data_IF_764369875513
#
_entry.id   IF_764369875513
#
_cell.length_a   1.000
_cell.length_b   1.000
_cell.length_c   1.000
_cell.angle_alpha   90.00
_cell.angle_beta   90.00
_cell.angle_gamma   90.00
#
_symmetry.space_group_name_H-M   'P 1'
#
loop_
_entity.id
_entity.type
_entity.pdbx_description
1 polymer ?
#
# COMPACT_ATOMS: atom_id res chain seq x y z
N UNK A 1 -30.16 -32.12 46.55
CA UNK A 1 -30.70 -31.09 47.71
C UNK A 1 -29.28 -30.17 47.83
N UNK A 2 -29.40 -29.01 47.81
CA UNK A 2 -30.17 -27.78 46.87
C UNK A 2 -29.47 -26.76 46.28
N UNK A 3 -29.53 -26.76 45.06
CA UNK A 3 -29.09 -25.68 44.06
C UNK A 3 -29.77 -24.39 44.79
N UNK A 4 -28.54 -23.25 44.09
CA UNK A 4 -29.03 -21.48 44.90
C UNK A 4 -29.29 -21.27 43.46
N UNK A 5 -30.50 -20.71 42.96
CA UNK A 5 -30.95 -19.69 41.86
C UNK A 5 -30.61 -18.64 42.70
N UNK A 6 -30.35 -17.50 41.93
CA UNK A 6 -30.39 -15.77 42.52
C UNK A 6 -31.12 -15.22 40.69
N UNK A 7 -32.14 -15.16 41.05
CA UNK A 7 -32.86 -14.45 39.93
C UNK A 7 -32.70 -12.85 39.39
N UNK A 8 -32.48 -12.26 38.92
CA UNK A 8 -32.30 -11.08 38.55
C UNK A 8 -33.63 -10.41 38.02
N UNK A 9 -34.10 -9.31 38.25
CA UNK A 9 -35.49 -8.68 38.06
C UNK A 9 -35.15 -7.59 37.97
N UNK A 10 -35.70 -7.34 35.84
CA UNK A 10 -35.37 -6.04 35.64
C UNK A 10 -36.81 -5.41 35.49
N UNK A 11 -37.09 -4.23 35.91
CA UNK A 11 -38.14 -3.37 35.81
C UNK A 11 -38.32 -2.53 35.22
N UNK A 12 -38.55 -2.58 33.90
CA UNK A 12 -38.33 -1.10 33.02
C UNK A 12 -39.67 -0.29 32.83
N UNK A 13 -39.59 0.96 33.02
CA UNK A 13 -40.70 1.65 32.12
C UNK A 13 -40.28 2.86 31.64
N UNK A 14 -40.13 3.10 30.23
CA UNK A 14 -39.82 3.70 29.20
C UNK A 14 -41.60 4.80 29.29
N UNK A 15 -41.15 6.23 29.01
CA UNK A 15 -41.86 7.48 28.50
C UNK A 15 -41.47 9.04 28.87
N UNK A 16 -40.67 9.26 27.79
CA UNK A 16 -41.27 10.98 27.46
C UNK A 16 -39.98 11.66 27.36
N UNK A 17 -40.22 12.08 26.05
CA UNK A 17 -38.72 12.81 25.18
C UNK A 17 -38.96 13.86 25.74
N UNK A 18 -37.44 14.95 25.72
CA UNK A 18 -37.34 16.44 25.58
C UNK A 18 -35.74 16.24 25.24
N UNK A 19 -35.24 16.49 24.38
CA UNK A 19 -34.24 16.98 23.51
C UNK A 19 -32.49 16.65 24.44
N UNK A 20 -31.32 16.56 23.91
CA UNK A 20 -30.28 16.54 24.31
C UNK A 20 -29.39 17.59 25.46
N UNK A 21 -29.13 17.57 26.28
CA UNK A 21 -28.04 17.83 27.12
C UNK A 21 -27.09 16.70 27.17
N UNK A 22 -25.60 17.50 26.83
CA UNK A 22 -24.51 16.84 27.05
C UNK A 22 -24.30 16.09 28.65
N UNK A 23 -24.97 15.03 28.94
CA UNK A 23 -24.86 14.19 30.39
C UNK A 23 -23.17 13.27 30.26
N UNK A 24 -22.47 13.56 31.08
CA UNK A 24 -21.65 12.45 30.95
C UNK A 24 -22.35 11.09 31.55
N UNK A 25 -21.63 10.04 31.07
CA UNK A 25 -22.18 9.02 31.17
C UNK A 25 -22.11 8.42 32.97
N UNK A 26 -23.06 7.73 33.42
CA UNK A 26 -23.04 7.38 34.66
C UNK A 26 -22.10 6.77 35.01
N UNK A 27 -21.12 7.25 35.83
CA UNK A 27 -20.22 6.34 36.91
C UNK A 27 -20.44 5.51 37.91
N UNK A 28 -20.61 4.07 36.98
CA UNK A 28 -20.72 3.08 37.75
C UNK A 28 -19.14 2.72 38.98
N UNK A 29 -19.79 3.07 40.09
CA UNK A 29 -18.80 2.93 40.95
C UNK A 29 -18.86 1.49 42.09
N UNK A 30 -18.14 0.59 41.48
CA UNK A 30 -18.03 -0.72 42.33
C UNK A 30 -17.79 -0.08 43.64
N UNK A 31 -18.35 -0.97 44.41
CA UNK A 31 -18.10 -0.61 45.76
C UNK A 31 -18.42 -1.76 46.43
N UNK A 32 -16.58 -2.12 46.23
CA UNK A 32 -16.48 -3.21 47.91
C UNK A 32 -16.62 -2.88 48.75
N UNK A 33 -18.06 -3.28 49.41
CA UNK A 33 -18.70 -3.27 50.63
C UNK A 33 -17.61 -4.23 51.44
N UNK A 34 -16.56 -3.43 52.50
CA UNK A 34 -16.28 -4.30 53.51
C UNK A 34 -17.16 -5.23 54.36
N UNK A 35 -17.59 -6.31 53.90
CA UNK A 35 -18.25 -7.01 55.43
C UNK A 35 -17.70 -6.86 56.37
N UNK A 36 -18.79 -6.40 57.53
CA UNK A 36 -18.42 -6.29 58.71
C UNK A 36 -17.43 -7.80 58.95
N UNK A 37 -16.35 -7.32 59.87
CA UNK A 37 -15.43 -8.44 60.45
C UNK A 37 -15.80 -9.34 60.90
N UNK A 38 -15.35 -10.55 60.66
CA UNK A 38 -14.99 -11.77 61.34
C UNK A 38 -14.19 -11.58 62.13
N UNK A 39 -13.52 -11.92 63.73
CA UNK A 39 -12.80 -11.01 64.15
C UNK A 39 -11.64 -12.60 64.23
N UNK A 40 -11.86 -13.60 63.14
CA UNK A 40 -10.77 -14.53 63.06
C UNK A 40 -9.99 -14.36 61.68
N UNK A 41 -10.09 -13.37 60.82
CA UNK A 41 -9.63 -12.78 60.12
C UNK A 41 -8.30 -12.45 59.52
N UNK A 42 -7.05 -13.58 59.12
CA UNK A 42 -6.12 -13.16 59.16
C UNK A 42 -5.36 -11.76 58.86
N UNK A 43 -4.40 -11.10 59.43
CA UNK A 43 -3.62 -10.34 58.98
C UNK A 43 -4.06 -9.62 57.59
N UNK A 44 -4.11 -8.55 57.20
CA UNK A 44 -4.13 -7.83 55.65
C UNK A 44 -2.98 -6.89 55.58
N UNK A 45 -1.89 -6.90 54.92
CA UNK A 45 -1.15 -6.26 54.90
C UNK A 45 -1.25 -4.61 53.68
N UNK A 46 -1.47 -3.90 53.65
CA UNK A 46 -1.62 -2.58 52.61
C UNK A 46 -0.75 -2.35 52.67
N UNK A 47 -0.23 -2.02 50.51
CA UNK A 47 0.97 -1.51 50.73
C UNK A 47 0.89 -0.05 50.19
N UNK A 48 1.11 1.07 50.50
CA UNK A 48 0.85 2.36 50.42
C UNK A 48 2.13 3.23 49.51
N UNK A 49 1.19 4.40 48.45
CA UNK A 49 1.75 5.18 47.48
C UNK A 49 1.58 6.44 48.07
N UNK A 50 2.59 7.42 47.46
CA UNK A 50 2.19 9.04 47.23
C UNK A 50 1.35 9.70 46.35
N UNK A 51 0.19 8.66 46.14
CA UNK A 51 -0.28 9.00 45.03
C UNK A 51 -1.78 8.75 45.08
N UNK A 52 -2.22 7.47 46.12
CA UNK A 52 -3.37 6.89 46.60
C UNK A 52 -4.30 7.90 47.24
N UNK A 53 -5.94 7.64 46.40
CA UNK A 53 -6.95 8.51 47.47
C UNK A 53 -7.48 8.03 48.48
N UNK A 54 -7.57 8.52 49.68
CA UNK A 54 -8.02 8.16 50.52
C UNK A 54 -9.40 8.63 50.88
N UNK A 55 -10.42 8.16 51.51
CA UNK A 55 -11.90 8.67 51.65
C UNK A 55 -12.24 7.91 52.91
N UNK A 56 -12.26 8.82 54.13
CA UNK A 56 -12.80 8.06 55.54
C UNK A 56 -13.89 8.54 55.39
N UNK A 57 -14.77 7.86 56.72
CA UNK A 57 -16.17 7.68 56.95
C UNK A 57 -16.63 8.71 57.26
N UNK A 58 -16.27 10.23 57.41
CA UNK A 58 -16.58 11.36 57.69
C UNK A 58 -16.97 12.05 56.39
N UNK A 59 -16.42 11.72 55.37
CA UNK A 59 -16.35 12.30 54.02
C UNK A 59 -15.37 13.28 53.60
N UNK A 60 -14.37 12.97 54.71
CA UNK A 60 -13.06 13.82 53.79
C UNK A 60 -12.38 12.89 52.64
N UNK A 61 -11.67 13.14 52.19
CA UNK A 61 -10.96 13.22 51.05
C UNK A 61 -9.71 13.50 51.42
N UNK A 62 -8.65 12.04 51.13
CA UNK A 62 -7.42 12.65 51.28
C UNK A 62 -6.61 12.15 50.10
N UNK A 63 -5.20 13.11 49.67
CA UNK A 63 -4.48 12.66 48.89
C UNK A 63 -3.50 12.22 49.32
N UNK A 64 -2.48 10.96 49.03
CA UNK A 64 -1.08 10.92 49.23
C UNK A 64 -0.04 11.33 48.32
N UNK A 65 0.82 12.09 49.29
CA UNK A 65 1.85 13.09 48.75
C UNK A 65 3.77 12.74 48.55
N UNK A 66 4.81 13.07 47.99
CA UNK A 66 5.52 12.53 48.59
C UNK A 66 6.82 13.03 49.38
N UNK A 67 6.06 13.69 50.23
CA UNK A 67 7.00 14.53 51.74
C UNK A 67 7.06 13.08 52.57
N UNK A 68 6.45 11.87 52.70
CA UNK A 68 5.71 11.48 53.64
C UNK A 68 6.66 10.15 54.02
N UNK A 69 7.86 9.97 53.97
CA UNK A 69 8.24 9.26 54.78
C UNK A 69 9.81 9.98 54.56
N UNK A 70 10.70 10.18 55.45
CA UNK A 70 11.55 10.33 55.56
C UNK A 70 12.75 9.41 56.90
N UNK A 71 11.85 9.08 57.83
CA UNK A 71 11.94 8.20 59.07
C UNK A 71 11.43 7.23 58.62
N UNK A 72 10.63 6.25 57.69
CA UNK A 72 10.25 5.30 57.45
C UNK A 72 11.24 4.65 56.78
N UNK A 73 11.99 3.56 56.81
CA UNK A 73 12.75 2.70 55.52
C UNK A 73 11.52 1.47 55.45
N UNK A 74 10.68 1.72 54.69
CA UNK A 74 9.43 0.66 54.70
C UNK A 74 10.64 -0.71 53.65
N UNK A 75 11.47 -1.28 55.13
CA UNK A 75 11.61 -2.91 54.19
C UNK A 75 10.30 -3.60 53.84
N UNK A 76 10.19 -3.68 52.38
CA UNK A 76 9.04 -4.53 51.83
C UNK A 76 8.80 -5.58 52.75
N UNK A 77 7.31 -5.91 52.97
CA UNK A 77 6.66 -7.15 54.21
C UNK A 77 6.45 -6.35 55.43
N UNK A 78 6.11 -5.47 55.99
CA UNK A 78 5.19 -5.49 57.35
C UNK A 78 3.65 -5.41 57.32
N UNK A 79 3.09 -6.23 58.38
CA UNK A 79 1.96 -6.28 57.73
C UNK A 79 1.55 -5.58 59.17
N UNK A 80 0.20 -4.52 58.54
CA UNK A 80 -0.33 -3.75 59.04
C UNK A 80 -1.88 -4.08 59.89
N UNK A 81 -1.83 -4.20 61.21
CA UNK A 81 -3.41 -4.35 61.87
C UNK A 81 -4.44 -3.46 62.33
N UNK A 82 -5.51 -4.26 61.93
CA UNK A 82 -6.57 -3.02 62.52
C UNK A 82 -6.39 -1.99 63.77
N UNK A 83 -5.73 -2.12 64.60
CA UNK A 83 -5.35 -1.04 65.64
C UNK A 83 -4.37 0.34 65.27
N UNK A 84 -3.78 -0.30 64.11
CA UNK A 84 -2.63 0.65 63.46
C UNK A 84 -3.22 1.65 63.24
N UNK A 85 -2.58 3.11 63.52
CA UNK A 85 -2.87 4.56 63.07
C UNK A 85 -2.19 4.49 61.63
N UNK A 86 -2.77 5.07 60.65
CA UNK A 86 -1.80 5.81 59.31
C UNK A 86 -1.74 6.67 60.07
N UNK A 87 -0.34 7.37 59.87
CA UNK A 87 0.21 8.61 60.65
C UNK A 87 0.20 9.55 58.87
N UNK A 88 -0.24 10.71 59.15
CA UNK A 88 -0.17 11.46 58.09
C UNK A 88 0.33 13.46 59.05
N UNK A 89 1.10 14.38 57.48
CA UNK A 89 1.51 15.12 57.71
C UNK A 89 0.64 16.14 56.89
N UNK A 90 -0.29 16.76 57.43
CA UNK A 90 -0.93 17.49 56.32
C UNK A 90 0.10 18.76 56.21
N UNK A 91 0.07 19.17 54.52
CA UNK A 91 0.64 20.23 54.17
C UNK A 91 -0.04 21.41 53.48
N UNK A 92 -0.53 21.98 54.64
CA UNK A 92 -0.79 23.66 54.12
C UNK A 92 0.36 24.38 53.73
N UNK A 93 0.64 25.20 52.39
CA UNK A 93 1.50 25.83 51.91
C UNK A 93 2.21 26.54 53.21
N UNK A 94 1.35 27.29 53.91
CA UNK A 94 2.01 27.53 55.33
C UNK A 94 1.62 26.61 56.23
N UNK A 95 3.07 26.64 57.06
CA UNK A 95 3.64 26.05 58.07
C UNK A 95 3.24 24.44 58.45
N UNK A 96 3.83 23.48 59.11
CA UNK A 96 3.67 22.00 59.48
C UNK A 96 3.30 22.34 60.69
N UNK A 97 2.28 21.52 60.49
CA UNK A 97 1.31 21.53 62.17
C UNK A 97 0.69 19.54 62.24
N UNK A 98 1.39 18.63 62.88
CA UNK A 98 1.54 17.53 63.75
C UNK A 98 1.68 16.67 62.54
N UNK A 99 1.36 15.39 63.14
CA UNK A 99 1.29 13.96 62.33
C UNK A 99 -0.11 14.07 63.00
N UNK A 100 -1.36 13.87 62.02
CA UNK A 100 -2.38 13.18 62.05
C UNK A 100 -2.66 11.90 61.38
N UNK A 101 -2.95 11.14 62.84
CA UNK A 101 -3.02 9.32 62.37
C UNK A 101 -4.67 9.25 62.17
N UNK A 102 -5.08 8.43 61.36
CA UNK A 102 -5.92 7.72 60.89
C UNK A 102 -6.09 6.53 61.02
N UNK A 103 -7.25 5.98 62.16
CA UNK A 103 -7.51 4.74 62.30
C UNK A 103 -7.71 4.00 61.37
N UNK A 104 -7.13 2.56 61.05
CA UNK A 104 -7.70 1.92 59.45
C UNK A 104 -9.22 2.07 59.92
N UNK A 105 -9.93 2.03 61.25
CA UNK A 105 -11.63 1.59 61.14
C UNK A 105 -12.23 2.91 60.61
N UNK A 106 -11.74 4.27 60.41
CA UNK A 106 -12.59 5.63 60.11
C UNK A 106 -11.83 5.60 58.26
N UNK A 107 -11.35 4.81 57.25
CA UNK A 107 -11.07 4.72 56.50
C UNK A 107 -12.75 3.76 55.72
N UNK A 108 -13.24 4.94 54.65
CA UNK A 108 -14.08 3.99 54.34
C UNK A 108 -13.76 3.39 52.79
N UNK A 109 -13.25 3.81 52.00
CA UNK A 109 -12.70 3.74 50.49
C UNK A 109 -11.29 3.83 50.75
N UNK A 110 -10.48 2.92 49.77
CA UNK A 110 -8.89 3.53 48.90
C UNK A 110 -8.98 3.08 47.62
N UNK A 111 -8.65 4.31 47.38
CA UNK A 111 -8.35 4.03 45.93
C UNK A 111 -7.12 4.14 45.21
N UNK A 112 -6.39 2.81 44.84
CA UNK A 112 -5.00 3.09 44.44
C UNK A 112 -4.44 3.73 42.99
N UNK A 113 -3.63 4.53 43.40
CA UNK A 113 -2.84 5.26 41.97
C UNK A 113 -3.10 4.89 40.84
N UNK A 114 -2.70 3.72 40.88
CA UNK A 114 -2.83 2.78 39.72
C UNK A 114 -4.27 2.58 38.65
N UNK A 115 -4.59 2.20 39.98
CA UNK A 115 -6.39 2.17 39.64
C UNK A 115 -6.78 3.63 39.13
N UNK A 116 -6.84 4.67 39.43
CA UNK A 116 -7.13 5.82 39.21
C UNK A 116 -6.14 6.04 37.31
N UNK A 117 -4.90 5.98 37.05
CA UNK A 117 -4.41 5.85 36.35
C UNK A 117 -5.01 5.63 35.01
N UNK A 118 -5.72 4.37 35.49
CA UNK A 118 -6.20 3.12 34.29
C UNK A 118 -7.32 3.77 33.62
N UNK A 119 -8.08 4.59 35.10
CA UNK A 119 -9.71 5.10 34.55
C UNK A 119 -8.83 5.80 33.68
N UNK A 120 -7.64 7.12 34.05
CA UNK A 120 -7.42 7.93 33.11
C UNK A 120 -6.92 7.72 32.26
N UNK A 121 -6.16 6.53 32.18
CA UNK A 121 -5.87 5.97 30.31
C UNK A 121 -7.13 5.93 29.77
N UNK A 122 -8.17 4.95 29.55
CA UNK A 122 -9.73 5.19 29.44
C UNK A 122 -10.48 6.24 29.36
N UNK A 123 -10.11 7.09 29.72
CA UNK A 123 -10.57 8.54 29.70
C UNK A 123 -9.81 9.63 28.57
N UNK A 124 -8.30 8.91 28.73
CA UNK A 124 -7.68 9.52 27.64
C UNK A 124 -7.86 9.14 26.22
N UNK A 125 -8.04 7.78 26.04
CA UNK A 125 -8.77 6.69 24.98
C UNK A 125 -9.94 7.29 24.54
N UNK A 126 -10.93 7.66 24.94
CA UNK A 126 -11.69 8.38 24.74
C UNK A 126 -11.63 9.81 24.13
N UNK A 127 -10.50 10.23 24.49
CA UNK A 127 -10.28 11.91 23.93
C UNK A 127 -9.52 11.96 22.51
N UNK A 128 -8.96 10.30 22.42
CA UNK A 128 -8.12 10.30 21.33
C UNK A 128 -6.46 10.93 21.76
N UNK A 129 -6.27 11.37 23.23
CA UNK A 129 -5.08 11.82 23.66
C UNK A 129 -4.18 10.00 24.41
N UNK A 130 -3.43 9.61 23.21
CA UNK A 130 -2.74 8.73 22.79
C UNK A 130 -1.40 8.65 23.57
N UNK A 131 -1.03 9.95 23.40
CA UNK A 131 0.54 10.30 24.29
C UNK A 131 0.22 10.19 25.84
N UNK A 132 -0.65 11.24 26.40
CA UNK A 132 -1.22 10.65 27.95
C UNK A 132 -1.50 9.27 28.42
N UNK A 133 -2.14 8.69 27.06
CA UNK A 133 -2.59 6.33 27.74
C UNK A 133 -1.41 6.35 27.66
N UNK A 134 -0.20 6.27 26.78
CA UNK A 134 0.69 5.45 26.23
C UNK A 134 1.85 6.08 27.76
N UNK A 135 1.52 7.36 28.25
CA UNK A 135 3.04 7.32 29.04
C UNK A 135 2.52 7.10 30.69
N UNK A 136 1.25 7.47 30.81
CA UNK A 136 0.33 6.34 31.92
C UNK A 136 0.31 5.10 32.42
N UNK A 137 0.27 4.46 31.09
CA UNK A 137 0.79 2.92 31.21
C UNK A 137 2.06 2.70 31.19
N UNK A 138 2.94 3.25 30.68
CA UNK A 138 4.10 3.06 31.02
C UNK A 138 4.92 3.64 32.36
N UNK A 139 4.40 5.03 32.98
CA UNK A 139 4.27 4.98 34.51
C UNK A 139 3.91 4.10 34.95
N UNK A 140 2.74 3.52 35.39
CA UNK A 140 1.82 2.05 35.88
C UNK A 140 3.33 0.96 36.35
N UNK A 141 3.41 1.04 34.66
CA UNK A 141 4.20 -0.63 34.99
C UNK A 141 5.94 -0.13 35.36
N UNK A 142 6.57 0.98 35.40
CA UNK A 142 7.58 1.09 36.06
C UNK A 142 7.39 1.19 37.28
N UNK A 143 6.35 2.13 37.90
CA UNK A 143 6.26 2.20 39.49
C UNK A 143 5.97 1.03 39.95
N UNK A 144 4.87 -0.12 39.23
CA UNK A 144 4.49 -1.27 40.06
C UNK A 144 4.08 -2.29 39.32
N UNK A 145 5.16 -2.86 38.64
CA UNK A 145 5.07 -3.94 37.14
C UNK A 145 4.49 -5.28 37.96
N UNK A 146 4.01 -5.59 38.84
CA UNK A 146 3.17 -6.61 39.07
C UNK A 146 1.36 -5.70 39.57
N UNK A 147 1.54 -4.40 39.10
CA UNK A 147 -0.18 -4.10 39.29
C UNK A 147 -0.87 -4.87 38.03
N UNK A 148 -1.75 -5.93 37.89
CA UNK A 148 -2.42 -6.12 37.07
C UNK A 148 -2.04 -6.17 35.41
N UNK A 149 -1.23 -7.05 35.28
CA UNK A 149 -0.37 -7.08 34.14
C UNK A 149 -0.93 -7.13 32.98
N UNK A 150 -1.17 -8.22 32.94
CA UNK A 150 -2.76 -8.67 31.62
C UNK A 150 -3.67 -7.19 31.61
N UNK A 151 -4.43 -6.90 32.44
CA UNK A 151 -5.15 -5.21 32.13
C UNK A 151 -4.67 -4.22 31.44
N UNK A 152 -3.33 -4.19 31.85
CA UNK A 152 -2.00 -3.42 31.38
C UNK A 152 -1.80 -3.32 29.91
N UNK A 153 -1.29 -4.70 29.74
CA UNK A 153 -1.46 -5.05 28.33
C UNK A 153 -2.55 -5.14 27.49
N UNK A 154 -3.84 -5.54 28.18
CA UNK A 154 -4.78 -5.22 27.52
C UNK A 154 -5.47 -3.62 26.91
N UNK A 155 -5.05 -3.04 27.75
CA UNK A 155 -5.27 -1.56 27.81
C UNK A 155 -4.10 -1.03 26.56
N UNK A 156 -3.11 -1.31 26.31
CA UNK A 156 -1.74 -0.79 25.59
C UNK A 156 -2.56 -1.25 24.42
N UNK A 157 -2.71 -2.22 24.26
CA UNK A 157 -3.33 -3.01 22.64
C UNK A 157 -4.47 -2.27 22.25
N UNK A 158 -5.52 -2.02 23.38
CA UNK A 158 -6.83 -1.31 22.87
C UNK A 158 -6.37 0.23 22.56
N UNK A 159 -5.26 0.54 23.16
CA UNK A 159 -4.72 2.23 22.43
C UNK A 159 -4.42 2.18 21.68
N UNK A 160 -3.27 1.15 21.04
CA UNK A 160 -2.67 1.12 20.00
C UNK A 160 -3.56 0.97 18.90
N UNK A 161 -4.50 -0.09 19.21
CA UNK A 161 -5.67 -0.42 17.89
C UNK A 161 -6.54 0.82 17.62
N UNK A 162 -6.98 1.61 18.09
CA UNK A 162 -7.72 2.74 18.11
C UNK A 162 -6.86 4.22 17.38
N UNK A 163 -5.40 3.72 17.85
CA UNK A 163 -4.54 4.91 17.60
C UNK A 163 -4.44 4.29 15.96
N UNK A 164 -4.24 2.99 15.76
CA UNK A 164 -4.20 2.45 14.42
C UNK A 164 -5.49 2.93 13.84
N UNK A 165 -6.77 2.47 14.08
CA UNK A 165 -8.25 3.03 13.24
C UNK A 165 -8.14 5.06 12.64
N UNK A 166 -6.98 5.85 14.15
CA UNK A 166 -7.19 6.56 13.75
C UNK A 166 -6.16 6.97 12.28
N UNK A 167 -5.08 6.17 12.37
CA UNK A 167 -4.42 6.51 11.55
C UNK A 167 -4.56 6.20 10.10
N UNK A 168 -5.38 5.38 9.71
CA UNK A 168 -5.76 4.52 8.79
C UNK A 168 -7.52 5.59 8.07
N UNK A 169 -7.41 6.39 8.86
CA UNK A 169 -9.09 6.90 8.63
C UNK A 169 -8.99 8.13 7.49
N UNK A 170 -9.86 8.22 6.58
CA UNK A 170 -9.70 8.79 5.76
C UNK A 170 -8.95 10.44 5.66
N UNK A 171 -8.78 10.78 4.88
CA UNK A 171 -7.83 12.35 5.17
C UNK A 171 -6.45 12.36 5.38
N UNK A 172 -6.33 11.07 5.90
CA UNK A 172 -5.19 10.92 6.22
C UNK A 172 -4.11 10.46 4.94
N UNK A 173 -2.90 11.42 5.52
CA UNK A 173 -1.85 11.47 3.77
C UNK A 173 -1.24 9.79 4.00
N UNK A 174 -1.23 9.32 2.75
CA UNK A 174 -0.16 7.72 2.76
C UNK A 174 0.71 7.83 3.29
N UNK A 175 1.77 8.23 4.23
CA UNK A 175 2.78 8.12 5.28
C UNK A 175 1.94 8.12 6.17
N UNK A 176 0.73 8.54 6.66
CA UNK A 176 -0.25 7.80 8.03
C UNK A 176 -0.83 6.75 8.28
N UNK A 177 -1.29 6.41 6.89
CA UNK A 177 -1.74 5.48 6.45
C UNK A 177 -0.84 4.12 6.89
N UNK A 178 0.07 4.24 5.88
CA UNK A 178 1.50 3.09 5.80
C UNK A 178 1.86 2.74 7.67
N UNK A 179 1.98 3.77 8.55
CA UNK A 179 1.92 4.03 9.78
C UNK A 179 0.94 3.20 10.26
N UNK A 180 -0.14 2.95 10.46
CA UNK A 180 -1.60 2.43 10.87
C UNK A 180 -1.67 0.90 10.15
N UNK A 181 -1.71 1.37 8.99
CA UNK A 181 -1.17 -0.87 8.63
C UNK A 181 -0.04 -0.93 9.59
N UNK A 182 0.76 -0.54 9.47
CA UNK A 182 2.04 -1.22 9.93
C UNK A 182 1.95 -1.71 11.99
N UNK A 183 1.17 -0.97 12.46
CA UNK A 183 0.42 -0.83 13.84
C UNK A 183 -0.21 -1.89 13.89
N UNK A 184 -1.45 -1.88 12.79
CA UNK A 184 -1.88 -3.43 12.57
C UNK A 184 -1.71 -4.77 12.62
N UNK A 185 -0.56 -4.93 11.32
CA UNK A 185 -0.15 -5.98 11.40
C UNK A 185 1.19 -6.29 12.36
N UNK A 186 1.52 -5.44 13.25
CA UNK A 186 1.68 -5.88 14.54
C UNK A 186 1.07 -6.46 15.81
N UNK A 187 -0.08 -5.85 16.11
CA UNK A 187 -0.69 -6.42 16.55
C UNK A 187 -1.55 -7.64 16.19
N UNK A 188 -1.86 -7.89 15.26
CA UNK A 188 -2.22 -9.50 14.36
C UNK A 188 -1.02 -10.40 15.10
N UNK A 189 0.07 -10.40 14.77
CA UNK A 189 1.38 -10.68 15.19
C UNK A 189 0.90 -11.17 16.45
N UNK A 190 1.00 -10.18 17.52
CA UNK A 190 1.39 -10.36 18.98
C UNK A 190 0.33 -10.59 19.37
N UNK A 191 -1.12 -10.31 19.27
CA UNK A 191 -2.18 -10.44 19.86
C UNK A 191 -3.32 -10.82 19.17
N UNK A 192 -3.46 -11.99 18.07
CA UNK A 192 -4.17 -11.84 17.16
C UNK A 192 -5.92 -11.98 17.43
N UNK A 193 -6.01 -12.34 19.24
CA UNK A 193 -7.28 -12.48 19.39
C UNK A 193 -7.60 -11.63 20.16
N UNK A 194 -7.16 -10.04 19.87
CA UNK A 194 -7.48 -8.85 20.24
C UNK A 194 -9.17 -8.61 19.80
N UNK A 195 -10.14 -8.52 20.57
CA UNK A 195 -11.36 -7.86 20.12
C UNK A 195 -11.52 -6.88 18.88
N UNK A 196 -12.43 -7.75 17.60
CA UNK A 196 -12.60 -6.15 16.86
C UNK A 196 -10.99 -5.74 15.71
N UNK A 197 -9.48 -6.46 16.28
CA UNK A 197 -8.98 -6.44 15.54
C UNK A 197 -9.10 -6.79 14.12
N UNK A 198 -10.02 -7.79 13.72
CA UNK A 198 -9.88 -8.51 12.59
C UNK A 198 -10.80 -8.05 11.48
N UNK A 199 -12.25 -7.87 11.91
CA UNK A 199 -12.33 -6.14 11.58
C UNK A 199 -11.70 -5.12 10.98
N UNK A 200 -11.07 -4.36 11.95
CA UNK A 200 -9.80 -3.11 11.55
C UNK A 200 -9.00 -3.60 10.53
N UNK A 201 -8.27 -4.90 10.69
CA UNK A 201 -7.64 -5.34 9.90
C UNK A 201 -7.85 -5.27 8.25
N UNK A 202 -8.82 -6.35 8.73
CA UNK A 202 -9.45 -7.14 6.86
C UNK A 202 -9.98 -5.72 6.14
N UNK A 203 -10.97 -4.69 7.15
CA UNK A 203 -11.54 -3.54 6.50
C UNK A 203 -10.68 -2.85 6.04
N UNK A 204 -9.38 -2.22 6.42
CA UNK A 204 -8.28 -1.35 6.02
C UNK A 204 -8.07 -1.80 4.67
N UNK A 205 -7.65 -3.30 4.50
CA UNK A 205 -6.98 -3.95 3.80
C UNK A 205 -7.71 -3.87 2.37
N UNK A 206 -9.31 -4.40 2.77
CA UNK A 206 -10.24 -4.86 1.40
C UNK A 206 -10.68 -3.09 1.25
N UNK A 207 -10.34 -1.99 1.97
CA UNK A 207 -11.11 -0.85 1.32
C UNK A 207 -9.56 -0.40 0.41
N UNK A 208 -8.51 -0.87 0.52
CA UNK A 208 -7.56 -0.42 -0.54
C UNK A 208 -7.55 -1.36 -1.59
N UNK A 209 -7.77 -2.35 -1.23
CA UNK A 209 -8.17 -3.55 -2.76
C UNK A 209 -9.25 -3.13 -3.15
N UNK A 210 -10.48 -2.54 -2.88
CA UNK A 210 -11.56 -1.99 -3.84
C UNK A 210 -10.69 -0.66 -4.69
N UNK A 211 -9.95 0.11 -3.77
CA UNK A 211 -9.41 1.35 -4.75
C UNK A 211 -8.50 0.97 -5.14
N UNK A 212 -7.46 0.07 -5.28
CA UNK A 212 -7.00 -0.64 -6.48
C UNK A 212 -7.60 -0.94 -7.40
N UNK A 213 -8.68 -1.96 -7.11
CA UNK A 213 -9.77 -2.26 -8.08
C UNK A 213 -10.31 -1.64 -9.38
N UNK A 214 -11.13 -0.24 -8.27
CA UNK A 214 -11.50 1.13 -9.61
C UNK A 214 -10.44 1.78 -9.95
N UNK A 215 -8.93 1.66 -9.94
CA UNK A 215 -8.24 2.28 -10.75
C UNK A 215 -7.28 1.14 -11.39
N UNK A 216 -8.16 -0.43 -11.69
CA UNK A 216 -8.02 -1.07 -12.59
C UNK A 216 -6.51 -1.65 -12.41
N UNK A 217 -6.13 -1.21 -10.57
CA UNK A 217 -4.42 -1.77 -10.58
C UNK A 217 -4.54 -3.56 -10.14
N UNK A 218 -5.26 -4.23 -10.64
CA UNK A 218 -5.01 -5.88 -10.64
C UNK A 218 -4.37 -6.60 -9.57
N UNK A 219 -2.94 -6.47 -9.78
CA UNK A 219 -1.83 -6.67 -9.32
C UNK A 219 -1.60 -6.57 -7.45
N UNK A 220 -1.88 -5.23 -7.39
CA UNK A 220 -2.03 -4.25 -6.41
C UNK A 220 -3.70 -5.07 -5.20
N UNK A 221 -4.32 -5.61 -5.97
CA UNK A 221 -5.71 -6.22 -5.63
C UNK A 221 -4.90 -7.32 -4.86
N UNK A 222 -4.34 -8.08 -5.89
CA UNK A 222 -3.94 -9.31 -5.18
C UNK A 222 -3.10 -9.36 -4.55
N UNK A 223 -1.92 -8.52 -4.18
CA UNK A 223 -1.18 -8.30 -3.09
C UNK A 223 -1.66 -8.33 -1.46
N UNK A 224 -2.93 -7.05 -2.21
CA UNK A 224 -3.32 -7.01 -0.69
C UNK A 224 -4.55 -7.60 -0.25
N UNK A 225 -4.88 -8.83 -1.27
CA UNK A 225 -5.89 -10.15 -0.74
C UNK A 225 -5.25 -10.77 -0.01
N UNK A 226 -3.70 -11.56 -0.60
CA UNK A 226 -3.19 -12.23 -0.02
C UNK A 226 -2.55 -12.09 0.91
N UNK A 227 -2.10 -10.54 1.55
CA UNK A 227 -1.33 -10.28 2.35
C UNK A 227 -2.71 -10.28 3.89
N UNK A 228 -3.97 -10.07 3.14
CA UNK A 228 -5.05 -10.19 4.77
C UNK A 228 -5.38 -11.84 4.27
N UNK A 229 -5.34 -12.57 3.47
CA UNK A 229 -5.74 -13.92 3.72
C UNK A 229 -4.62 -14.91 4.21
N UNK A 230 -3.34 -14.66 4.53
CA UNK A 230 -2.59 -14.92 5.28
C UNK A 230 -2.49 -14.89 6.49
N UNK A 231 -3.49 -13.35 7.19
CA UNK A 231 -3.60 -13.35 8.21
C UNK A 231 -5.16 -13.90 8.52
N UNK A 232 -6.00 -13.92 8.20
CA UNK A 232 -7.64 -13.98 8.03
C UNK A 232 -7.80 -14.79 7.50
N UNK A 233 -8.39 -16.30 6.96
CA UNK A 233 -8.21 -16.49 5.79
C UNK A 233 -9.60 -16.94 5.74
N UNK A 234 -10.87 -17.19 7.01
CA UNK A 234 -12.02 -17.42 6.96
C UNK A 234 -12.45 -15.87 6.70
N UNK A 235 -12.06 -14.84 6.34
CA UNK A 235 -12.73 -13.62 6.33
C UNK A 235 -13.92 -13.48 5.33
N UNK A 236 -14.95 -13.41 5.89
CA UNK A 236 -16.26 -13.47 4.76
C UNK A 236 -16.08 -11.99 3.84
N UNK A 237 -15.42 -10.73 3.93
CA UNK A 237 -15.46 -9.81 2.87
C UNK A 237 -14.21 -10.06 2.11
N UNK A 238 -13.41 -11.24 2.10
CA UNK A 238 -11.95 -11.21 1.77
C UNK A 238 -12.77 -12.18 0.83
N UNK A 239 -13.26 -13.13 1.32
CA UNK A 239 -14.24 -14.15 0.38
C UNK A 239 -15.12 -13.33 -0.98
N UNK A 240 -15.68 -12.64 -0.56
CA UNK A 240 -16.61 -11.54 -0.98
C UNK A 240 -16.18 -10.93 -2.39
N UNK A 241 -15.07 -10.19 -1.48
CA UNK A 241 -14.31 -9.65 -3.03
C UNK A 241 -13.56 -10.66 -4.15
N UNK A 242 -13.58 -11.66 -3.46
CA UNK A 242 -12.45 -13.04 -4.42
C UNK A 242 -13.30 -13.47 -5.56
N UNK A 243 -14.79 -13.94 -4.75
CA UNK A 243 -15.57 -13.78 -5.94
C UNK A 243 -16.64 -13.17 -6.67
N UNK A 244 -16.47 -11.72 -6.17
CA UNK A 244 -16.37 -10.75 -7.58
C UNK A 244 -15.73 -10.75 -8.50
N UNK A 245 -14.52 -10.88 -8.15
CA UNK A 245 -13.54 -10.63 -8.92
C UNK A 245 -13.33 -11.98 -10.31
N UNK A 246 -13.53 -13.21 -9.44
CA UNK A 246 -13.78 -14.73 -10.23
C UNK A 246 -15.32 -14.17 -11.17
N UNK A 247 -16.16 -13.54 -10.79
CA UNK A 247 -17.51 -13.57 -11.68
C UNK A 247 -17.00 -12.21 -12.69
N UNK A 248 -16.58 -11.60 -12.56
CA UNK A 248 -16.01 -10.49 -13.40
C UNK A 248 -14.98 -11.28 -14.56
N UNK A 249 -14.35 -11.61 -13.97
CA UNK A 249 -13.03 -12.80 -14.52
C UNK A 249 -14.53 -13.83 -16.00
N UNK A 250 -15.18 -14.38 -15.22
CA UNK A 250 -15.95 -15.90 -16.34
C UNK A 250 -16.31 -14.56 -16.90
N UNK A 251 -17.19 -13.59 -16.89
CA UNK A 251 -18.16 -13.05 -17.48
C UNK A 251 -16.94 -12.09 -19.02
N UNK A 252 -15.40 -11.96 -18.77
CA UNK A 252 -14.71 -11.64 -19.60
C UNK A 252 -14.35 -13.15 -20.23
N UNK A 253 -14.12 -13.93 -19.90
CA UNK A 253 -14.28 -15.04 -20.91
C UNK A 253 -15.09 -15.37 -21.58
N UNK A 254 -16.61 -15.46 -21.47
CA UNK A 254 -17.82 -15.28 -22.31
C UNK A 254 -17.60 -14.11 -23.35
N UNK A 255 -17.34 -13.02 -23.36
CA UNK A 255 -17.04 -12.09 -24.26
C UNK A 255 -15.93 -12.75 -25.02
N UNK A 256 -14.78 -13.07 -24.36
CA UNK A 256 -13.72 -13.65 -25.41
C UNK A 256 -14.31 -14.53 -26.30
N UNK A 257 -15.24 -15.58 -25.82
CA UNK A 257 -15.56 -16.38 -26.26
C UNK A 257 -16.28 -15.83 -27.86
N UNK A 258 -17.41 -14.88 -27.56
CA UNK A 258 -17.97 -14.44 -28.34
C UNK A 258 -17.54 -13.43 -29.04
N UNK A 259 -16.16 -13.01 -28.93
CA UNK A 259 -15.66 -11.94 -29.63
C UNK A 259 -14.73 -12.92 -31.00
N UNK A 260 -14.48 -14.09 -30.39
CA UNK A 260 -13.79 -15.29 -31.60
C UNK A 260 -14.60 -15.71 -31.72
N UNK A 261 -15.69 -16.54 -31.50
CA UNK A 261 -16.69 -16.67 -32.48
C UNK A 261 -17.04 -15.64 -33.31
N UNK A 262 -17.33 -14.61 -33.87
CA UNK A 262 -17.29 -13.35 -34.55
C UNK A 262 -15.88 -12.99 -35.09
N UNK A 263 -14.83 -13.92 -34.98
CA UNK A 263 -13.50 -13.35 -36.00
C UNK A 263 -12.57 -12.47 -35.47
N UNK A 264 -13.33 -11.74 -34.47
CA UNK A 264 -12.25 -10.48 -34.08
C UNK A 264 -11.30 -11.23 -32.81
N UNK A 265 -10.51 -11.60 -33.12
CA UNK A 265 -9.55 -12.46 -32.82
C UNK A 265 -8.50 -11.34 -31.67
N UNK A 266 -8.33 -10.59 -31.89
CA UNK A 266 -7.24 -9.48 -31.04
C UNK A 266 -8.41 -9.15 -29.50
N UNK A 267 -9.47 -8.42 -29.85
CA UNK A 267 -10.90 -8.20 -28.75
C UNK A 267 -10.49 -9.39 -28.12
N UNK A 268 -11.07 -10.92 -28.72
CA UNK A 268 -11.23 -12.14 -28.09
C UNK A 268 -9.78 -12.34 -26.95
N UNK A 269 -8.58 -12.30 -27.34
CA UNK A 269 -7.25 -12.43 -26.95
C UNK A 269 -7.28 -11.45 -25.91
N UNK A 270 -7.61 -10.47 -25.82
CA UNK A 270 -7.17 -8.74 -25.05
C UNK A 270 -8.43 -9.27 -23.93
N UNK A 271 -9.58 -10.01 -24.11
CA UNK A 271 -10.77 -10.08 -22.91
C UNK A 271 -9.94 -11.27 -22.14
N UNK A 272 -9.40 -12.01 -22.61
CA UNK A 272 -9.12 -13.27 -22.77
C UNK A 272 -8.03 -13.02 -21.10
N UNK A 273 -7.23 -12.37 -21.75
CA UNK A 273 -5.98 -11.47 -20.87
C UNK A 273 -6.44 -10.73 -20.10
N UNK A 274 -7.73 -9.78 -19.65
CA UNK A 274 -7.93 -9.54 -18.85
C UNK A 274 -8.91 -10.15 -17.88
N UNK A 275 -9.70 -11.53 -18.61
CA UNK A 275 -9.85 -11.95 -17.31
C UNK A 275 -8.78 -12.95 -16.68
N UNK A 276 -7.29 -12.88 -17.02
CA UNK A 276 -6.54 -13.61 -16.04
C UNK A 276 -6.08 -12.42 -15.23
N UNK A 277 -5.90 -11.26 -15.98
CA UNK A 277 -6.05 -10.06 -14.82
C UNK A 277 -6.64 -10.10 -13.19
N UNK A 278 -7.96 -9.92 -13.58
CA UNK A 278 -8.89 -10.11 -12.49
C UNK A 278 -8.91 -11.20 -11.29
N UNK A 279 -8.34 -12.45 -12.17
CA UNK A 279 -8.79 -13.94 -11.21
C UNK A 279 -7.71 -14.80 -11.86
N UNK A 280 -6.42 -14.71 -11.44
CA UNK A 280 -5.30 -15.71 -11.59
C UNK A 280 -5.38 -17.42 -10.98
N UNK A 281 -6.69 -17.81 -11.23
CA UNK A 281 -7.25 -19.05 -10.73
C UNK A 281 -6.73 -19.94 -11.97
N UNK A 282 -6.87 -21.67 -11.55
CA UNK A 282 -6.66 -22.25 -12.29
C UNK A 282 -7.89 -22.84 -13.47
N UNK A 283 -9.00 -22.59 -13.29
CA UNK A 283 -9.87 -22.29 -13.92
C UNK A 283 -10.37 -22.06 -14.83
N UNK A 284 -9.83 -20.34 -14.69
CA UNK A 284 -10.05 -19.36 -15.50
C UNK A 284 -8.36 -19.56 -16.35
N UNK A 285 -8.04 -19.32 -15.74
CA UNK A 285 -6.37 -20.52 -16.62
C UNK A 285 -6.38 -21.25 -17.67
N UNK A 286 -7.25 -21.92 -17.54
CA UNK A 286 -7.83 -23.23 -18.38
C UNK A 286 -8.41 -22.87 -19.32
N UNK A 287 -10.03 -22.11 -19.10
CA UNK A 287 -10.81 -20.97 -19.84
C UNK A 287 -10.15 -20.61 -21.10
N UNK A 288 -8.76 -19.95 -20.38
CA UNK A 288 -7.82 -18.99 -21.15
C UNK A 288 -7.13 -19.88 -22.05
N UNK A 289 -6.49 -20.42 -21.73
CA UNK A 289 -5.22 -21.40 -22.45
C UNK A 289 -5.67 -21.66 -24.38
N UNK A 290 -7.16 -21.76 -24.21
CA UNK A 290 -7.07 -22.54 -25.62
C UNK A 290 -6.83 -20.97 -26.76
N UNK A 291 -7.28 -19.95 -26.09
CA UNK A 291 -7.21 -18.37 -26.59
C UNK A 291 -5.60 -18.51 -27.32
N UNK A 292 -4.52 -18.28 -25.82
CA UNK A 292 -3.33 -18.83 -26.26
C UNK A 292 -2.81 -19.48 -27.18
N UNK A 293 -3.38 -20.79 -27.26
CA UNK A 293 -2.97 -21.92 -28.03
C UNK A 293 -2.98 -21.69 -29.12
N UNK A 294 -4.13 -21.03 -29.63
CA UNK A 294 -4.43 -20.50 -31.25
C UNK A 294 -3.63 -19.57 -31.66
N UNK A 295 -3.23 -18.47 -30.35
CA UNK A 295 -2.48 -17.23 -31.33
C UNK A 295 -0.75 -17.26 -31.06
N UNK A 296 -0.10 -18.54 -31.14
CA UNK A 296 1.16 -18.58 -31.41
C UNK A 296 2.19 -17.82 -30.78
N UNK A 297 2.19 -18.24 -29.16
CA UNK A 297 2.66 -16.99 -28.00
C UNK A 297 3.87 -17.62 -28.30
N UNK A 298 5.23 -17.00 -28.61
CA UNK A 298 6.39 -17.04 -28.00
C UNK A 298 6.72 -16.37 -26.41
N UNK A 299 6.95 -17.25 -25.87
CA UNK A 299 7.65 -16.79 -24.29
C UNK A 299 9.47 -16.90 -24.42
N UNK A 300 9.78 -15.73 -24.11
CA UNK A 300 11.22 -15.33 -23.84
C UNK A 300 11.60 -15.09 -22.65
N UNK A 301 12.15 -15.71 -22.28
CA UNK A 301 12.81 -15.31 -20.97
C UNK A 301 14.14 -14.05 -21.06
N UNK A 302 14.00 -13.40 -19.85
CA UNK A 302 15.14 -12.25 -20.16
C UNK A 302 15.69 -11.70 -18.68
N UNK A 303 16.99 -11.48 -18.22
CA UNK A 303 17.31 -11.31 -17.28
C UNK A 303 17.35 -9.84 -16.67
N UNK A 304 16.94 -9.08 -17.62
CA UNK A 304 16.77 -7.54 -17.36
C UNK A 304 15.09 -7.33 -17.47
N UNK A 305 14.44 -5.97 -16.80
CA UNK A 305 13.66 -5.30 -17.40
C UNK A 305 13.56 -4.12 -18.41
N UNK A 306 13.11 -4.20 -19.60
CA UNK A 306 12.72 -3.18 -20.00
C UNK A 306 12.30 -2.02 -19.43
N UNK A 307 13.38 -0.82 -19.75
CA UNK A 307 12.93 0.55 -19.36
C UNK A 307 12.52 1.95 -20.34
N UNK A 308 12.57 1.36 -21.36
CA UNK A 308 11.99 2.27 -22.48
C UNK A 308 12.04 1.46 -23.93
N UNK A 309 10.76 1.64 -24.48
CA UNK A 309 10.56 0.85 -25.89
C UNK A 309 10.34 1.85 -27.20
N UNK A 310 11.08 3.13 -26.74
CA UNK A 310 11.41 3.98 -28.24
C UNK A 310 12.88 3.98 -28.46
N UNK A 311 13.26 4.17 -29.23
CA UNK A 311 14.73 3.87 -30.04
C UNK A 311 15.83 5.06 -29.36
N UNK A 312 15.11 6.27 -29.16
CA UNK A 312 16.22 7.21 -28.53
C UNK A 312 17.10 7.15 -27.20
N UNK A 313 15.95 6.42 -26.09
CA UNK A 313 16.20 6.06 -24.50
C UNK A 313 16.70 4.20 -24.77
N UNK A 314 16.32 3.92 -25.91
CA UNK A 314 17.23 2.23 -25.51
C UNK A 314 18.50 1.98 -25.31
N UNK A 315 18.88 2.21 -23.71
CA UNK A 315 20.27 1.77 -23.40
C UNK A 315 20.62 0.96 -23.43
N UNK A 316 19.70 -0.32 -22.96
CA UNK A 316 19.85 -1.89 -22.10
C UNK A 316 20.49 -2.75 -23.36
N UNK A 317 20.71 -4.11 -23.25
CA UNK A 317 20.77 -5.15 -24.34
C UNK A 317 19.14 -5.35 -24.83
N UNK A 318 18.47 -5.78 -23.40
CA UNK A 318 17.55 -6.13 -23.74
C UNK A 318 16.52 -4.90 -25.07
N UNK A 319 16.56 -3.58 -24.54
CA UNK A 319 16.02 -2.82 -25.20
C UNK A 319 16.51 -2.60 -26.73
N UNK A 320 17.26 -2.51 -27.03
CA UNK A 320 17.98 -2.96 -28.01
C UNK A 320 17.47 -3.70 -28.92
N UNK A 321 17.27 -4.89 -28.62
CA UNK A 321 16.74 -6.30 -28.87
C UNK A 321 15.51 -6.29 -29.40
N UNK A 322 14.69 -5.59 -28.80
CA UNK A 322 13.13 -5.22 -28.90
C UNK A 322 12.52 -4.27 -29.78
N UNK A 323 13.49 -3.45 -30.09
CA UNK A 323 13.98 -2.38 -31.09
C UNK A 323 13.57 -2.66 -32.20
N UNK A 324 14.07 -3.55 -33.14
CA UNK A 324 13.69 -4.39 -34.28
C UNK A 324 12.14 -5.09 -34.66
N UNK A 325 11.63 -5.35 -33.43
CA UNK A 325 10.67 -5.85 -33.59
C UNK A 325 9.48 -4.71 -33.04
N UNK A 326 9.86 -3.62 -32.35
CA UNK A 326 8.99 -2.21 -32.77
C UNK A 326 8.82 -1.13 -33.46
N UNK A 327 9.83 -1.42 -34.13
CA UNK A 327 9.82 -0.27 -34.79
C UNK A 327 10.60 -0.72 -36.45
N UNK A 328 10.05 -0.50 -37.95
CA UNK A 328 10.98 -0.67 -38.95
C UNK A 328 12.19 0.12 -38.78
N UNK A 329 12.80 -0.16 -39.71
CA UNK A 329 14.25 0.83 -40.16
C UNK A 329 14.06 0.77 -41.45
N UNK A 330 15.01 1.95 -42.08
CA UNK A 330 15.52 1.97 -43.37
C UNK A 330 16.12 1.07 -43.96
N UNK A 331 17.44 0.06 -43.19
CA UNK A 331 17.94 -0.78 -43.33
C UNK A 331 17.95 -1.48 -42.29
N UNK A 332 18.24 -2.91 -42.40
CA UNK A 332 18.87 -3.73 -40.84
C UNK A 332 19.79 -4.91 -41.75
N UNK A 333 20.74 -4.72 -40.76
CA UNK A 333 22.04 -6.05 -40.78
C UNK A 333 21.74 -7.14 -41.37
N UNK A 334 21.83 -7.83 -41.76
CA UNK A 334 21.76 -9.52 -42.15
C UNK A 334 21.98 -10.32 -41.00
N UNK A 335 21.33 -11.37 -40.89
CA UNK A 335 22.17 -12.59 -39.98
C UNK A 335 24.25 -12.47 -39.76
N UNK A 336 24.03 -12.38 -40.76
CA UNK A 336 26.00 -11.94 -40.55
C UNK A 336 26.40 -11.11 -40.49
N UNK A 337 25.66 -9.55 -40.10
CA UNK A 337 26.56 -8.67 -39.65
C UNK A 337 27.02 -7.83 -41.08
N UNK A 338 26.98 -8.74 -42.20
CA UNK A 338 28.16 -8.10 -42.91
C UNK A 338 27.50 -7.32 -44.25
N UNK A 339 26.10 -7.51 -44.79
CA UNK A 339 25.62 -7.45 -45.79
C UNK A 339 24.03 -6.25 -45.02
N UNK A 340 23.69 -5.29 -45.44
CA UNK A 340 22.54 -4.71 -45.04
C UNK A 340 21.22 -4.87 -45.95
N UNK A 341 20.24 -5.15 -45.45
CA UNK A 341 18.75 -5.39 -46.31
C UNK A 341 17.95 -4.09 -46.42
N UNK A 342 17.30 -4.27 -47.27
CA UNK A 342 16.07 -2.96 -47.01
C UNK A 342 15.10 -3.15 -46.00
N UNK A 343 14.62 -2.58 -44.88
CA UNK A 343 13.34 -2.56 -44.52
C UNK A 343 12.06 -2.85 -45.12
N UNK A 344 11.48 -3.55 -44.66
CA UNK A 344 9.89 -3.49 -45.28
C UNK A 344 9.30 -2.40 -46.03
N UNK A 345 8.84 -0.82 -45.02
CA UNK A 345 8.68 0.32 -45.09
C UNK A 345 9.77 0.80 -46.49
N UNK A 346 10.63 0.11 -46.93
CA UNK A 346 11.52 0.79 -48.10
C UNK A 346 11.81 0.07 -49.59
N UNK A 347 10.87 0.69 -50.21
CA UNK A 347 10.50 0.28 -51.56
C UNK A 347 11.83 -0.02 -52.38
N UNK A 348 12.35 1.26 -52.62
CA UNK A 348 13.79 1.61 -53.34
C UNK A 348 15.23 2.49 -52.85
N UNK A 349 16.21 2.14 -52.63
CA UNK A 349 17.62 3.00 -52.17
C UNK A 349 18.30 2.49 -53.01
N UNK A 350 18.38 4.17 -53.80
CA UNK A 350 19.46 4.66 -54.56
C UNK A 350 20.85 5.58 -54.22
N UNK A 351 21.80 4.97 -54.11
CA UNK A 351 23.25 5.74 -53.63
C UNK A 351 23.97 6.21 -55.17
N UNK A 352 24.22 7.40 -54.25
CA UNK A 352 24.96 8.45 -55.70
C UNK A 352 26.31 9.03 -54.94
N UNK A 353 26.94 9.45 -55.71
CA UNK A 353 27.75 10.31 -55.35
C UNK A 353 28.80 9.00 -54.23
N UNK A 354 29.09 8.25 -54.60
CA UNK A 354 29.91 6.96 -54.04
C UNK A 354 29.40 6.82 -52.49
N UNK A 355 27.70 7.36 -52.21
CA UNK A 355 27.18 6.97 -50.76
C UNK A 355 27.06 8.28 -50.32
N UNK A 356 27.72 9.29 -50.96
CA UNK A 356 27.30 10.58 -50.43
C UNK A 356 25.62 11.22 -50.15
N UNK A 357 25.23 10.71 -51.20
CA UNK A 357 23.79 10.95 -51.24
C UNK A 357 22.82 9.54 -51.71
N UNK A 358 22.38 9.66 -50.49
CA UNK A 358 21.14 8.27 -50.43
C UNK A 358 19.88 9.07 -51.03
N UNK A 359 18.62 8.32 -52.03
CA UNK A 359 17.48 8.39 -52.08
C UNK A 359 16.69 7.42 -51.91
N UNK A 360 15.85 7.36 -51.00
CA UNK A 360 14.93 6.21 -50.29
C UNK A 360 13.84 6.79 -50.44
N UNK A 361 12.65 5.49 -51.02
CA UNK A 361 11.34 5.74 -51.63
C UNK A 361 10.61 4.79 -50.70
N UNK A 362 9.78 5.29 -49.94
CA UNK A 362 8.83 4.47 -48.69
C UNK A 362 8.25 3.42 -49.67
N UNK A 363 7.31 2.88 -48.92
CA UNK A 363 5.75 2.57 -49.14
C UNK A 363 4.92 2.96 -49.26
N UNK A 364 3.97 3.13 -50.20
CA UNK A 364 2.49 4.28 -49.19
C UNK A 364 2.12 3.24 -48.68
N UNK A 365 0.96 4.29 -48.33
CA UNK A 365 -0.27 3.81 -47.68
C UNK A 365 0.36 2.84 -46.36
N UNK A 366 1.35 2.73 -45.61
CA UNK A 366 1.84 2.29 -44.74
C UNK A 366 1.33 3.00 -43.34
N UNK A 367 1.52 2.12 -41.53
CA UNK A 367 0.67 3.02 -40.91
C UNK A 367 1.36 2.39 -39.91
N UNK A 368 1.78 3.56 -39.11
CA UNK A 368 1.91 3.16 -37.64
C UNK A 368 0.81 2.44 -36.72
N UNK A 369 1.15 1.59 -35.49
CA UNK A 369 0.20 0.83 -34.94
C UNK A 369 -1.17 2.48 -34.36
N UNK A 370 -0.93 3.33 -34.74
CA UNK A 370 -2.02 4.36 -34.01
C UNK A 370 -2.97 4.67 -35.18
N UNK A 371 -2.34 4.02 -36.59
CA UNK A 371 -2.77 4.01 -37.48
C UNK A 371 -2.65 5.21 -38.38
N UNK A 372 -2.01 6.23 -37.89
CA UNK A 372 -1.32 7.74 -38.35
C UNK A 372 -0.39 6.68 -39.80
N UNK A 373 -0.31 7.66 -41.26
CA UNK A 373 0.19 7.00 -41.78
C UNK A 373 1.57 7.31 -41.65
N UNK A 374 2.52 6.46 -42.47
CA UNK A 374 4.05 6.97 -42.00
C UNK A 374 4.26 7.57 -43.65
N UNK A 375 4.66 8.25 -43.66
CA UNK A 375 5.84 9.42 -44.74
C UNK A 375 7.14 9.71 -44.55
N UNK A 376 7.71 10.40 -45.51
CA UNK A 376 9.00 11.16 -45.49
C UNK A 376 9.44 12.10 -44.31
N UNK A 377 8.86 12.90 -43.92
CA UNK A 377 8.68 13.43 -43.12
C UNK A 377 8.85 12.65 -41.59
N UNK A 378 8.36 11.73 -41.27
CA UNK A 378 8.98 10.78 -39.66
C UNK A 378 10.38 10.92 -39.97
N UNK A 379 10.92 10.08 -40.89
CA UNK A 379 12.43 9.90 -41.36
C UNK A 379 13.16 11.16 -41.03
N UNK A 380 12.73 11.74 -41.78
CA UNK A 380 13.84 13.48 -42.02
C UNK A 380 13.37 13.93 -40.65
N UNK A 381 12.42 13.69 -39.54
CA UNK A 381 11.97 14.23 -38.14
C UNK A 381 13.11 13.40 -37.18
N UNK A 382 13.19 11.95 -37.40
CA UNK A 382 13.92 10.89 -36.74
C UNK A 382 15.55 11.32 -36.87
N UNK A 383 16.11 11.33 -37.74
CA UNK A 383 17.26 11.87 -38.64
C UNK A 383 17.49 13.35 -37.73
N UNK A 384 16.46 14.64 -37.61
CA UNK A 384 17.07 15.59 -37.19
C UNK A 384 17.03 15.65 -35.29
N UNK A 385 16.26 14.66 -34.94
CA UNK A 385 16.15 14.40 -33.41
C UNK A 385 17.83 13.53 -33.03
N UNK A 386 18.56 12.90 -34.11
CA UNK A 386 19.69 12.00 -33.92
C UNK A 386 20.70 12.89 -33.85
N UNK A 387 20.38 14.07 -34.60
CA UNK A 387 21.53 15.30 -35.03
C UNK A 387 21.25 16.82 -33.90
N UNK A 388 20.11 17.01 -33.05
CA UNK A 388 19.94 17.47 -32.03
C UNK A 388 20.85 17.81 -30.92
N UNK A 389 21.70 18.32 -31.49
CA UNK A 389 22.92 18.07 -29.82
C UNK A 389 22.48 18.41 -28.21
N UNK A 390 21.77 19.37 -28.41
CA UNK A 390 20.51 19.95 -26.82
C UNK A 390 19.67 18.70 -27.15
N UNK A 391 19.33 18.28 -28.09
CA UNK A 391 18.18 16.24 -27.62
C UNK A 391 19.17 15.35 -26.68
N UNK A 392 18.30 14.89 -25.97
CA UNK A 392 18.05 13.57 -25.65
C UNK A 392 18.83 12.24 -26.10
N UNK A 393 18.37 12.30 -27.53
CA UNK A 393 18.55 11.35 -28.79
C UNK A 393 19.80 11.82 -29.35
N UNK A 394 20.50 12.94 -29.03
CA UNK A 394 22.09 12.94 -29.81
C UNK A 394 22.92 12.24 -29.89
N UNK A 395 23.15 11.55 -31.11
CA UNK A 395 24.62 10.74 -31.29
C UNK A 395 25.11 11.35 -31.82
N UNK A 396 26.75 11.70 -31.94
CA UNK A 396 27.80 12.50 -31.87
C UNK A 396 28.73 11.63 -33.12
N UNK A 397 28.85 10.16 -33.05
CA UNK A 397 29.31 9.73 -33.80
C UNK A 397 28.35 9.41 -35.16
N UNK A 398 27.79 9.42 -35.03
CA UNK A 398 26.83 9.03 -36.42
C UNK A 398 26.07 10.61 -36.98
N UNK A 399 26.06 11.74 -36.15
CA UNK A 399 25.65 13.25 -36.78
C UNK A 399 27.53 13.59 -37.25
N UNK A 400 28.54 12.90 -37.33
CA UNK A 400 29.66 13.21 -37.99
C UNK A 400 29.97 12.84 -39.40
N UNK A 401 28.92 11.61 -39.41
CA UNK A 401 28.73 11.54 -41.24
C UNK A 401 27.46 11.78 -41.19
N UNK A 402 26.50 12.36 -40.87
CA UNK A 402 25.11 12.75 -41.72
C UNK A 402 25.04 14.02 -41.32
N UNK A 403 25.23 14.28 -43.34
CA UNK A 403 24.94 16.40 -43.08
C UNK A 403 23.58 16.46 -43.14
N UNK A 404 22.51 15.70 -43.37
CA UNK A 404 21.15 16.08 -42.92
C UNK A 404 20.05 15.36 -43.92
N UNK A 405 18.54 15.19 -43.91
CA UNK A 405 17.37 14.64 -44.55
C UNK A 405 16.81 16.06 -45.16
N UNK A 406 16.04 15.66 -46.48
CA UNK A 406 14.96 16.64 -46.86
C UNK A 406 14.41 15.74 -47.61
N UNK A 407 12.95 16.09 -47.73
CA UNK A 407 12.18 15.80 -48.20
C UNK A 407 11.80 15.65 -49.29
N UNK A 408 11.71 14.84 -50.29
CA UNK A 408 11.61 15.09 -51.79
C UNK A 408 10.29 14.48 -52.42
N UNK A 409 9.21 14.30 -51.39
CA UNK A 409 7.95 14.18 -51.94
C UNK A 409 7.23 13.28 -50.37
N UNK A 410 6.17 12.83 -50.40
CA UNK A 410 5.45 12.44 -49.69
C UNK A 410 5.94 10.82 -48.74
N UNK A 411 6.59 10.32 -49.53
CA UNK A 411 7.33 8.93 -50.27
C UNK A 411 8.42 9.26 -50.04
N UNK A 412 9.32 9.59 -50.56
CA UNK A 412 10.55 10.48 -51.07
C UNK A 412 11.58 11.01 -50.48
N UNK A 413 12.61 10.62 -49.98
CA UNK A 413 13.52 11.29 -49.14
C UNK A 413 14.93 11.14 -50.09
N UNK A 414 15.83 12.69 -49.21
CA UNK A 414 17.19 12.41 -49.79
C UNK A 414 17.67 12.80 -48.34
N UNK A 415 18.95 12.04 -47.89
CA UNK A 415 19.92 11.46 -47.04
C UNK A 415 21.13 11.85 -47.68
N UNK A 416 21.95 13.44 -47.16
CA UNK A 416 23.18 13.17 -47.77
C UNK A 416 23.89 12.69 -46.41
N UNK A 417 24.87 12.30 -46.73
CA UNK A 417 26.35 11.81 -45.82
C UNK A 417 27.57 12.54 -46.67
N UNK A 418 28.13 12.46 -45.38
CA UNK A 418 29.73 12.43 -45.60
C UNK A 418 30.34 11.12 -45.91
N UNK A 419 31.91 11.08 -46.22
CA UNK A 419 32.42 9.83 -47.24
C UNK A 419 32.79 8.55 -45.83
N UNK A 420 31.96 7.71 -45.74
CA UNK A 420 32.02 6.39 -45.05
C UNK A 420 32.29 5.69 -45.81
N UNK A 421 32.96 4.54 -45.10
CA UNK A 421 33.61 2.99 -45.84
C UNK A 421 32.35 2.27 -45.87
N UNK A 422 31.23 2.50 -45.48
CA UNK A 422 30.06 1.42 -44.81
C UNK A 422 28.97 2.90 -45.24
N UNK A 423 28.26 3.07 -46.15
CA UNK A 423 27.10 4.24 -46.04
C UNK A 423 25.91 3.77 -45.19
N UNK A 424 25.34 2.53 -45.84
CA UNK A 424 24.37 1.82 -45.30
C UNK A 424 24.35 1.71 -44.04
N UNK A 425 25.76 1.44 -43.14
CA UNK A 425 25.45 1.46 -41.63
C UNK A 425 25.27 2.09 -41.50
N UNK A 426 24.92 3.75 -41.81
CA UNK A 426 24.36 4.94 -41.11
C UNK A 426 23.12 4.59 -41.43
N UNK A 427 22.50 4.00 -42.29
CA UNK A 427 20.95 4.04 -42.31
C UNK A 427 20.24 3.37 -41.32
N UNK A 428 20.99 2.73 -40.95
CA UNK A 428 20.19 1.49 -39.93
C UNK A 428 19.44 2.64 -38.96
N UNK A 429 18.30 3.34 -39.29
CA UNK A 429 17.81 4.62 -38.72
C UNK A 429 16.31 3.90 -38.46
N UNK A 430 15.61 3.64 -37.35
CA UNK A 430 14.35 3.49 -37.01
C UNK A 430 12.93 4.69 -37.27
N UNK A 431 12.16 4.03 -38.28
CA UNK A 431 11.10 5.18 -38.41
C UNK A 431 10.25 5.46 -37.61
N UNK A 432 10.01 6.60 -36.65
CA UNK A 432 9.28 6.84 -35.79
C UNK A 432 8.73 7.82 -36.08
N UNK A 433 7.21 8.41 -35.22
CA UNK A 433 6.06 9.29 -36.01
C UNK A 433 6.62 10.72 -35.86
N UNK A 434 6.44 11.73 -36.97
CA UNK A 434 7.29 13.02 -36.53
C UNK A 434 6.41 13.86 -35.21
N UNK A 435 5.66 13.61 -34.91
CA UNK A 435 4.62 14.01 -33.46
C UNK A 435 5.70 13.89 -32.92
N UNK A 436 6.37 13.50 -32.43
CA UNK A 436 8.00 13.29 -31.87
C UNK A 436 8.61 14.07 -31.74
N UNK A 437 8.39 15.28 -31.07
CA UNK A 437 8.95 16.64 -31.29
C UNK A 437 10.36 16.77 -29.89
N UNK A 438 9.96 16.18 -28.87
CA UNK A 438 11.34 15.07 -28.48
C UNK A 438 11.13 14.53 -27.89
N UNK A 439 12.67 13.48 -27.79
CA UNK A 439 12.29 11.97 -27.48
C UNK A 439 11.58 12.19 -25.96
N UNK A 440 10.72 11.20 -25.89
CA UNK A 440 10.00 11.08 -24.71
C UNK A 440 10.98 10.66 -23.22
N UNK A 441 10.63 11.34 -22.34
CA UNK A 441 11.39 10.65 -21.27
C UNK A 441 11.30 8.97 -20.87
N UNK A 442 12.65 9.05 -20.28
CA UNK A 442 12.55 7.31 -20.32
C UNK A 442 11.27 6.87 -19.11
N UNK A 443 11.14 6.03 -19.54
CA UNK A 443 10.16 5.34 -18.27
C UNK A 443 8.71 5.84 -18.24
N UNK A 444 8.61 7.24 -19.00
CA UNK A 444 7.40 7.91 -19.41
C UNK A 444 6.64 7.23 -19.86
N UNK A 445 4.98 7.44 -19.69
CA UNK A 445 4.02 6.50 -20.73
C UNK A 445 4.06 6.51 -22.11
N UNK A 446 4.86 7.58 -22.43
CA UNK A 446 4.71 7.16 -24.48
C UNK A 446 6.18 6.70 -24.42
N UNK A 447 7.47 6.35 -23.85
CA UNK A 447 8.12 5.76 -23.88
C UNK A 447 7.93 4.28 -23.32
N UNK A 448 6.91 4.18 -22.50
CA UNK A 448 7.04 2.67 -22.23
C UNK A 448 5.39 2.06 -22.97
N UNK A 449 4.66 3.23 -23.75
CA UNK A 449 3.99 2.73 -24.50
C UNK A 449 3.63 3.30 -26.22
N UNK A 450 5.18 3.03 -26.68
CA UNK A 450 5.32 4.28 -27.83
C UNK A 450 4.08 3.82 -29.20
N UNK A 451 4.21 4.91 -30.24
CA UNK A 451 3.66 4.59 -31.41
C UNK A 451 4.58 3.85 -32.40
N UNK A 452 4.35 2.82 -33.16
CA UNK A 452 5.23 1.77 -33.56
C UNK A 452 4.93 1.49 -35.02
N UNK A 453 6.24 1.61 -35.52
CA UNK A 453 6.08 1.38 -37.13
C UNK A 453 6.67 -0.56 -37.38
N UNK A 454 6.77 -1.41 -36.45
CA UNK A 454 7.17 -2.59 -36.39
C UNK A 454 6.06 -3.72 -36.58
N UNK A 455 6.56 -5.02 -36.97
CA UNK A 455 5.29 -5.76 -36.81
C UNK A 455 5.01 -6.07 -35.53
N UNK A 456 5.35 -5.57 -34.26
CA UNK A 456 4.71 -6.00 -32.91
C UNK A 456 4.58 -4.38 -32.34
N UNK A 457 3.53 -4.25 -31.54
CA UNK A 457 3.31 -3.33 -30.88
C UNK A 457 3.30 -4.08 -28.71
N UNK A 458 3.52 -2.51 -27.97
CA UNK A 458 3.59 -3.39 -26.75
C UNK A 458 2.20 -3.36 -25.88
N UNK A 459 1.97 -4.18 -25.48
CA UNK A 459 0.47 -4.48 -25.29
C UNK A 459 0.69 -5.11 -23.80
N UNK A 460 -0.37 -4.75 -22.73
CA UNK A 460 -0.45 -4.62 -21.29
C UNK A 460 0.02 -5.69 -20.76
N UNK A 461 0.69 -5.75 -19.56
CA UNK A 461 1.79 -6.32 -18.76
C UNK A 461 0.69 -7.18 -18.36
N UNK A 462 1.39 -8.29 -18.14
CA UNK A 462 0.31 -10.20 -17.94
C UNK A 462 0.22 -10.03 -16.20
N UNK A 463 -0.29 -10.76 -15.59
CA UNK A 463 -0.64 -10.81 -14.33
C UNK A 463 0.96 -11.17 -13.39
N UNK A 464 1.71 -11.43 -14.19
CA UNK A 464 2.82 -12.25 -13.81
C UNK A 464 4.10 -11.39 -13.45
N UNK A 465 3.38 -9.75 -14.22
CA UNK A 465 4.72 -8.78 -14.31
C UNK A 465 5.10 -8.73 -15.86
N UNK A 466 5.23 -10.01 -16.42
CA UNK A 466 5.53 -9.76 -17.81
C UNK A 466 5.19 -8.76 -18.81
N UNK A 467 6.53 -8.55 -19.44
CA UNK A 467 5.70 -7.51 -20.90
C UNK A 467 5.60 -8.54 -22.08
N UNK A 468 4.36 -7.82 -22.49
CA UNK A 468 3.54 -9.01 -23.35
C UNK A 468 3.84 -7.83 -24.92
N UNK A 469 4.36 -8.65 -26.19
CA UNK A 469 4.26 -7.80 -27.27
C UNK A 469 3.07 -8.71 -28.05
N UNK A 470 2.48 -7.93 -28.94
CA UNK A 470 0.93 -8.46 -29.81
C UNK A 470 1.76 -7.85 -31.09
N UNK A 471 1.24 -8.77 -32.31
CA UNK A 471 1.47 -8.35 -33.60
C UNK A 471 0.50 -6.94 -33.75
N UNK A 472 0.98 -6.10 -34.60
CA UNK A 472 1.03 -4.75 -34.91
C UNK A 472 -0.01 -5.15 -36.49
N UNK A 473 -1.29 -5.04 -36.37
CA UNK A 473 -2.10 -5.37 -38.12
C UNK A 473 -2.20 -4.46 -38.38
#
# INVERSE_FOLDING_TARGET
MKRFVLSLLITGLILGSVAPLLADPPIVIFSVVASPVDPKIKQRSYTFTHYDRIEATNGQVRLAHPGWSTKMQFRRGRSISSLDKIFFVPYTRRNFEGELGLRVTTIKQFEYWEQLALLEVERSRGKKDWETAEKLLSEIQRFNPKWEPKRIAELKDLVELDRAKELIAPGGGDQKRDQGLQLLAQLVKTHPELPGLEDVYVGAYINLAEKARKAENFEQVHQLLAVTSASYPESEPVEKLQNELMEEAVGLVEKAQTADQNGDRKEALHLALSALTRSPTIKIRDDVLPFLKKYQILKVACYEDAGAFEPFNAIQPLEKQMLPLLYEHIVQPDESGRNFLLGPLVNQLDEKDFGKLCIIDLVPQQRFSNGSPIASHDVVNTIRLLRDPTGDAYDPEWDRYVEGATVDGPYRLKVKLRQHTLPRSLLTIPITQFTTVQPPIRGSKDSMNPVVSGAFEVAPRLPDGSLALAANE
#
